data_IF_087580484280
#
_entry.id   IF_087580484280
#
_cell.length_a   1.000
_cell.length_b   1.000
_cell.length_c   1.000
_cell.angle_alpha   90.00
_cell.angle_beta   90.00
_cell.angle_gamma   90.00
#
_symmetry.space_group_name_H-M   'P 1'
#
loop_
_entity.id
_entity.type
_entity.pdbx_description
1 polymer ?
#
# COMPACT_ATOMS: atom_id res chain seq x y z
N UNK A 1 16.34 -11.80 -16.65
CA UNK A 1 16.86 -11.09 -15.60
C UNK A 1 16.64 -11.82 -14.15
N UNK A 2 18.29 -11.95 -13.57
CA UNK A 2 18.11 -12.69 -12.54
C UNK A 2 16.87 -12.36 -11.35
N UNK A 3 16.50 -13.34 -11.32
CA UNK A 3 15.30 -13.49 -10.61
C UNK A 3 16.15 -12.94 -8.99
N UNK A 4 16.78 -12.82 -8.56
CA UNK A 4 17.12 -12.25 -6.83
C UNK A 4 16.99 -10.55 -7.33
N UNK A 5 17.69 -10.25 -8.06
CA UNK A 5 17.24 -8.52 -8.13
C UNK A 5 16.06 -8.33 -8.40
N UNK A 6 14.56 -8.96 -9.11
CA UNK A 6 13.07 -8.66 -8.71
C UNK A 6 12.75 -8.76 -7.62
N UNK A 7 13.07 -9.92 -6.33
CA UNK A 7 13.34 -10.09 -5.29
C UNK A 7 13.43 -8.65 -4.44
N UNK A 8 14.83 -8.05 -4.47
CA UNK A 8 15.09 -7.07 -4.38
C UNK A 8 14.46 -5.42 -4.47
N UNK A 9 13.75 -5.44 -5.96
CA UNK A 9 13.20 -4.18 -6.37
C UNK A 9 11.65 -4.38 -5.86
N UNK A 10 11.18 -5.78 -5.68
CA UNK A 10 9.83 -5.67 -5.28
C UNK A 10 9.93 -5.54 -3.91
N UNK A 11 10.59 -5.85 -2.92
CA UNK A 11 10.65 -5.60 -1.52
C UNK A 11 10.70 -4.16 -1.71
N UNK A 12 11.55 -3.26 -2.14
CA UNK A 12 12.51 -1.83 -1.65
C UNK A 12 10.90 -0.96 -2.12
N UNK A 13 10.39 -1.75 -3.43
CA UNK A 13 8.94 -0.91 -3.91
C UNK A 13 8.05 -1.03 -2.96
N UNK A 14 7.57 -2.71 -2.15
CA UNK A 14 6.63 -2.50 -1.56
C UNK A 14 6.88 -1.41 -0.02
N UNK A 15 8.04 -1.64 0.52
CA UNK A 15 8.67 -0.49 1.46
C UNK A 15 8.26 1.08 1.04
N UNK A 16 8.59 1.36 0.15
CA UNK A 16 7.86 2.88 -0.76
C UNK A 16 6.70 2.78 -0.60
N UNK A 17 6.06 1.58 -1.13
CA UNK A 17 4.44 1.95 -0.88
C UNK A 17 3.92 2.29 0.08
N UNK A 18 4.49 1.24 1.26
CA UNK A 18 3.95 1.35 2.95
C UNK A 18 4.90 2.70 2.99
N UNK A 19 5.45 3.27 2.86
CA UNK A 19 5.86 4.64 3.57
C UNK A 19 5.25 5.56 3.04
N UNK A 20 4.81 5.74 1.67
CA UNK A 20 4.14 6.98 0.89
C UNK A 20 2.61 6.92 1.50
N UNK A 21 1.94 5.35 1.69
CA UNK A 21 0.65 4.99 2.03
C UNK A 21 0.37 5.78 3.63
N UNK A 22 1.25 5.25 4.40
CA UNK A 22 1.71 5.58 5.94
C UNK A 22 1.62 7.20 5.95
N UNK A 23 2.17 7.72 5.34
CA UNK A 23 2.16 9.48 5.46
C UNK A 23 1.20 10.34 5.03
N UNK A 24 0.57 9.41 3.83
CA UNK A 24 -0.49 10.12 3.33
C UNK A 24 -2.24 9.54 3.93
N UNK A 25 -1.93 7.85 4.62
CA UNK A 25 -2.88 8.05 5.95
C UNK A 25 -2.64 8.81 7.12
N UNK A 26 -1.96 9.00 7.14
CA UNK A 26 -1.64 10.24 8.58
C UNK A 26 -1.76 12.12 8.00
N UNK A 27 -1.54 11.73 6.72
CA UNK A 27 -2.25 13.29 6.73
C UNK A 27 -3.62 13.50 6.52
N UNK A 28 -4.37 12.55 5.86
CA UNK A 28 -5.56 12.36 5.48
C UNK A 28 -6.40 12.31 7.09
N UNK A 29 -5.83 11.58 8.19
CA UNK A 29 -6.22 11.34 9.14
C UNK A 29 -6.13 13.24 10.07
N UNK A 30 -5.33 13.21 9.90
CA UNK A 30 -4.79 14.94 10.46
C UNK A 30 -5.37 16.02 10.20
N UNK A 31 -5.79 16.16 8.58
CA UNK A 31 -6.36 17.27 7.50
C UNK A 31 -8.13 17.16 7.65
N UNK A 32 -8.24 15.99 7.91
CA UNK A 32 -10.24 15.74 7.49
C UNK A 32 -10.90 15.62 8.74
N UNK A 33 -10.40 14.86 10.03
CA UNK A 33 -10.85 14.55 11.46
C UNK A 33 -11.26 16.02 12.27
N UNK A 34 -10.49 16.80 12.18
CA UNK A 34 -10.86 18.33 13.12
C UNK A 34 -12.06 19.05 12.77
N UNK A 35 -12.54 18.61 11.39
CA UNK A 35 -13.61 19.49 10.92
C UNK A 35 -14.90 18.65 10.99
N UNK A 36 -15.11 17.00 10.72
CA UNK A 36 -15.78 16.52 10.39
C UNK A 36 -16.16 15.28 10.74
N UNK A 37 -17.56 15.12 11.46
CA UNK A 37 -18.15 14.34 12.54
C UNK A 37 -17.42 12.62 12.65
N UNK A 38 -17.38 12.04 13.39
CA UNK A 38 -16.42 10.76 13.97
C UNK A 38 -16.77 9.67 12.54
N UNK A 39 -18.15 10.07 12.29
CA UNK A 39 -18.54 8.55 11.51
C UNK A 39 -17.69 8.96 9.93
N UNK A 40 -17.26 10.05 9.33
CA UNK A 40 -16.79 10.06 8.48
C UNK A 40 -15.34 10.05 8.61
N UNK A 41 -14.88 10.47 9.68
CA UNK A 41 -13.80 9.62 10.00
C UNK A 41 -13.32 7.93 10.50
N UNK A 42 -14.28 7.18 10.46
CA UNK A 42 -14.90 5.92 10.10
C UNK A 42 -14.10 5.55 9.21
N UNK A 43 -15.10 6.23 7.95
CA UNK A 43 -15.55 5.66 6.92
C UNK A 43 -14.05 5.94 6.44
N UNK A 44 -13.60 7.13 6.18
CA UNK A 44 -12.19 7.06 5.88
C UNK A 44 -10.80 6.48 6.31
N UNK A 45 -11.25 5.99 7.44
CA UNK A 45 -9.46 4.90 7.89
C UNK A 45 -10.37 3.89 7.54
N UNK A 46 -11.29 3.45 7.46
CA UNK A 46 -11.88 1.71 6.51
C UNK A 46 -11.53 1.94 5.00
N UNK A 47 -11.96 3.10 4.36
CA UNK A 47 -11.47 3.08 3.15
C UNK A 47 -9.80 3.16 2.91
N UNK A 48 -9.29 4.29 3.71
CA UNK A 48 -7.49 3.97 3.84
C UNK A 48 -6.64 3.06 3.65
N UNK A 49 -7.12 2.15 4.77
CA UNK A 49 -7.24 0.71 5.04
C UNK A 49 -7.71 -0.08 3.33
N UNK A 50 -8.41 -0.26 3.29
CA UNK A 50 -9.41 -1.22 2.16
C UNK A 50 -8.77 -0.42 0.98
N UNK A 51 -8.37 0.36 0.94
CA UNK A 51 -7.72 0.96 -0.62
C UNK A 51 -6.06 0.46 -0.47
N UNK A 52 -5.42 0.36 0.22
CA UNK A 52 -3.69 0.26 0.38
C UNK A 52 -3.76 -1.88 0.21
N UNK A 53 -5.33 -2.33 0.53
CA UNK A 53 -5.17 -3.70 -0.04
C UNK A 53 -4.47 -4.01 -1.82
N UNK A 54 -5.34 -3.01 -2.59
CA UNK A 54 -5.18 -3.14 -4.20
C UNK A 54 -3.99 -3.41 -4.54
N UNK A 55 -3.28 -2.33 -3.78
CA UNK A 55 -1.79 -1.85 -4.59
C UNK A 55 -0.47 -2.80 -3.75
N UNK A 56 -1.33 -2.73 -2.67
CA UNK A 56 -0.27 -4.02 -1.63
C UNK A 56 -0.34 -5.54 -2.25
N UNK A 57 -1.54 -5.95 -3.06
CA UNK A 57 -1.40 -7.28 -3.14
C UNK A 57 -1.27 -7.22 -4.55
N UNK A 58 -1.42 -5.83 -5.61
CA UNK A 58 -0.93 -6.32 -7.29
C UNK A 58 0.54 -6.32 -6.99
N UNK A 59 1.01 -5.25 -5.88
CA UNK A 59 2.51 -5.55 -6.21
C UNK A 59 2.99 -6.98 -5.29
N UNK A 60 2.98 -7.48 -4.59
CA UNK A 60 2.98 -8.85 -4.41
C UNK A 60 2.95 -9.84 -4.86
N UNK A 61 1.46 -10.01 -6.05
CA UNK A 61 1.45 -10.53 -7.24
C UNK A 61 2.43 -10.76 -8.16
N UNK A 62 3.03 -9.57 -8.13
CA UNK A 62 3.92 -9.15 -8.93
C UNK A 62 5.41 -9.58 -9.02
N UNK A 63 5.87 -9.48 -7.52
CA UNK A 63 6.74 -10.47 -6.90
C UNK A 63 6.61 -11.87 -7.01
N UNK A 64 5.60 -12.45 -6.23
CA UNK A 64 5.71 -13.89 -6.17
C UNK A 64 5.42 -14.84 -7.76
N UNK A 65 5.34 -13.98 -9.00
CA UNK A 65 4.77 -14.67 -10.04
C UNK A 65 5.99 -15.59 -10.27
N UNK A 66 5.97 -16.85 -10.17
CA UNK A 66 6.84 -17.72 -10.58
C UNK A 66 7.82 -17.69 -12.02
N UNK A 67 8.90 -17.35 -12.25
CA UNK A 67 9.35 -17.23 -13.59
C UNK A 67 8.97 -18.77 -13.99
N UNK A 68 8.10 -19.28 -14.75
CA UNK A 68 7.59 -20.34 -15.53
C UNK A 68 9.05 -20.86 -15.96
N UNK A 69 9.13 -21.81 -15.30
CA UNK A 69 10.60 -22.44 -15.70
C UNK A 69 9.82 -23.79 -16.97
N UNK A 70 9.70 -23.23 -18.17
CA UNK A 70 10.38 -23.98 -19.29
C UNK A 70 10.73 -25.31 -19.16
#
# INVERSE_FOLDING_TARGET
MPQRIRKLIGTVLLLLLVVVWALSAMALAQGRVTELGWFLQLVCYVLLGALWIIPGGLLIRWMERPDQKV
#
